data_IF_734308368551
#
_entry.id   IF_734308368551
#
_cell.length_a   1.000
_cell.length_b   1.000
_cell.length_c   1.000
_cell.angle_alpha   90.00
_cell.angle_beta   90.00
_cell.angle_gamma   90.00
#
_symmetry.space_group_name_H-M   'P 1'
#
loop_
_entity.id
_entity.type
_entity.pdbx_description
1 polymer ?
#
# COMPACT_ATOMS: atom_id res chain seq x y z
N UNK A 1 3.78 -11.34 -49.00
CA UNK A 1 4.62 -9.89 -49.54
C UNK A 1 5.96 -10.27 -48.97
N UNK A 2 7.46 -10.90 -49.70
CA UNK A 2 8.92 -10.46 -49.66
C UNK A 2 9.30 -10.19 -48.07
N UNK A 3 9.90 -11.03 -47.00
CA UNK A 3 10.90 -10.74 -45.97
C UNK A 3 12.29 -10.54 -46.12
N UNK A 4 13.13 -10.09 -46.18
CA UNK A 4 14.63 -9.72 -46.19
C UNK A 4 15.22 -10.15 -44.81
N UNK A 5 15.80 -11.47 -44.92
CA UNK A 5 17.24 -11.92 -44.49
C UNK A 5 17.77 -10.62 -44.09
N UNK A 6 18.50 -10.66 -42.45
CA UNK A 6 19.92 -10.06 -42.41
C UNK A 6 20.62 -10.90 -42.14
N UNK A 7 22.02 -10.85 -42.44
CA UNK A 7 23.26 -11.57 -42.26
C UNK A 7 24.26 -11.38 -40.96
N UNK A 8 24.10 -12.46 -40.47
CA UNK A 8 25.20 -12.67 -39.52
C UNK A 8 26.76 -12.53 -40.16
N UNK A 9 27.62 -11.45 -39.61
CA UNK A 9 28.92 -11.55 -39.78
C UNK A 9 30.09 -11.55 -38.35
N UNK A 10 30.27 -12.82 -37.78
CA UNK A 10 31.63 -12.88 -37.05
C UNK A 10 32.55 -12.46 -38.03
N UNK A 11 33.22 -11.71 -36.33
CA UNK A 11 34.13 -11.11 -36.45
C UNK A 11 35.38 -11.91 -35.36
N UNK A 12 36.23 -12.61 -36.01
CA UNK A 12 37.50 -13.39 -35.03
C UNK A 12 38.20 -12.78 -34.73
N UNK A 13 38.58 -11.93 -33.60
CA UNK A 13 40.00 -11.45 -33.01
C UNK A 13 40.71 -12.53 -32.22
N UNK A 14 42.29 -12.42 -32.82
CA UNK A 14 43.22 -13.25 -32.10
C UNK A 14 43.54 -12.84 -31.00
N UNK A 15 44.09 -13.88 -29.71
CA UNK A 15 44.84 -13.53 -28.61
C UNK A 15 46.42 -13.81 -29.18
N UNK A 16 46.77 -12.76 -28.01
CA UNK A 16 48.38 -12.87 -28.34
C UNK A 16 48.30 -13.27 -26.87
N UNK A 17 49.16 -14.07 -26.39
CA UNK A 17 49.74 -14.48 -25.09
C UNK A 17 51.01 -13.90 -25.08
N UNK A 18 51.30 -13.19 -23.98
CA UNK A 18 52.98 -12.58 -23.77
C UNK A 18 52.97 -13.13 -22.16
N UNK A 19 53.66 -14.43 -21.94
CA UNK A 19 54.46 -14.70 -20.81
C UNK A 19 55.44 -13.81 -20.71
N UNK A 20 55.32 -13.35 -19.09
CA UNK A 20 56.62 -12.13 -18.61
C UNK A 20 56.57 -12.69 -17.47
N UNK A 21 57.61 -13.53 -16.74
CA UNK A 21 58.14 -13.79 -15.44
C UNK A 21 58.78 -12.70 -15.43
N UNK A 22 58.13 -12.19 -14.14
CA UNK A 22 59.25 -10.91 -13.34
C UNK A 22 59.37 -11.71 -11.55
N UNK A 23 60.35 -11.50 -11.21
CA UNK A 23 61.02 -11.69 -9.99
C UNK A 23 60.28 -11.07 -8.61
N UNK A 24 59.76 -12.09 -7.63
CA UNK A 24 59.76 -11.95 -5.94
C UNK A 24 61.25 -11.23 -5.61
N UNK A 25 60.88 -9.96 -5.59
CA UNK A 25 61.46 -9.19 -4.44
C UNK A 25 61.20 -8.82 -3.19
N UNK A 26 61.25 -9.24 -2.03
CA UNK A 26 60.63 -9.07 -0.59
C UNK A 26 61.46 -7.86 -0.69
N UNK A 27 60.14 -5.96 -0.71
CA UNK A 27 59.89 -5.32 0.06
C UNK A 27 60.02 -5.14 1.20
N UNK A 28 60.62 -4.75 2.18
CA UNK A 28 60.31 -4.84 3.46
C UNK A 28 59.42 -3.39 3.94
N UNK A 29 58.73 -3.89 5.12
CA UNK A 29 57.58 -3.47 5.54
C UNK A 29 57.58 -1.73 5.33
N UNK A 30 56.89 -1.03 4.47
CA UNK A 30 56.20 0.31 4.79
C UNK A 30 55.12 0.11 5.82
N UNK A 31 55.19 1.15 6.70
CA UNK A 31 54.28 2.10 7.98
C UNK A 31 52.83 1.96 7.39
N UNK A 32 51.61 1.43 7.88
CA UNK A 32 50.11 1.85 6.91
C UNK A 32 50.05 3.53 7.12
N UNK A 33 49.76 4.16 5.85
CA UNK A 33 49.52 5.00 5.68
C UNK A 33 48.73 5.90 6.44
N UNK A 34 49.13 7.07 7.17
CA UNK A 34 47.91 7.67 8.07
C UNK A 34 46.72 7.54 7.93
N UNK A 35 45.89 7.12 8.50
CA UNK A 35 44.43 7.26 8.64
C UNK A 35 43.99 8.68 8.03
N UNK A 36 43.54 8.52 6.78
CA UNK A 36 42.92 10.18 6.95
C UNK A 36 42.24 10.52 7.50
N UNK A 37 42.06 11.58 8.41
CA UNK A 37 40.52 11.75 9.06
C UNK A 37 39.63 11.84 7.64
N UNK A 38 38.45 10.82 8.05
CA UNK A 38 37.15 11.21 7.20
C UNK A 38 36.36 12.11 7.57
N UNK A 39 36.38 13.27 6.13
CA UNK A 39 35.66 14.40 6.31
C UNK A 39 34.42 14.15 7.47
N UNK A 40 33.76 15.20 8.42
CA UNK A 40 32.56 14.57 9.09
C UNK A 40 31.91 14.44 8.05
N UNK A 41 31.09 13.11 8.19
CA UNK A 41 29.81 12.62 7.45
C UNK A 41 28.92 13.67 7.11
N UNK A 42 27.94 13.49 6.64
CA UNK A 42 26.29 14.79 5.90
C UNK A 42 25.63 14.65 7.25
N UNK A 43 25.80 13.66 8.04
CA UNK A 43 24.93 13.50 9.16
C UNK A 43 25.76 14.16 10.62
N UNK A 44 26.93 13.94 10.23
CA UNK A 44 27.68 14.57 11.68
C UNK A 44 27.22 15.34 12.48
N UNK A 45 26.22 16.57 12.36
CA UNK A 45 25.51 17.61 12.99
C UNK A 45 24.12 17.04 13.63
N UNK A 46 23.47 15.67 12.95
CA UNK A 46 22.44 15.37 13.76
C UNK A 46 21.30 15.34 12.50
N UNK A 47 22.05 15.81 11.91
CA UNK A 47 20.97 16.09 10.44
C UNK A 47 20.37 17.45 10.51
N UNK A 48 19.27 17.32 9.33
CA UNK A 48 18.82 18.89 9.09
C UNK A 48 17.51 18.89 10.29
N UNK A 49 16.66 19.62 10.22
CA UNK A 49 15.86 20.29 11.03
C UNK A 49 14.46 20.68 10.28
N UNK A 50 13.41 19.94 10.97
CA UNK A 50 12.27 20.39 10.20
C UNK A 50 11.59 21.37 11.58
N UNK A 51 11.48 22.91 10.15
CA UNK A 51 10.76 23.96 10.81
C UNK A 51 9.24 24.18 11.15
N UNK A 52 8.65 23.12 10.53
CA UNK A 52 7.28 22.89 10.39
C UNK A 52 6.67 22.43 11.92
N UNK A 53 6.39 23.60 12.87
CA UNK A 53 5.58 23.45 14.18
C UNK A 53 4.95 22.58 13.61
N UNK A 54 3.88 22.03 13.30
CA UNK A 54 2.84 20.80 13.06
C UNK A 54 2.90 19.82 12.41
N UNK A 55 4.34 19.74 11.99
CA UNK A 55 4.96 18.12 11.80
C UNK A 55 6.23 17.56 12.24
N UNK A 56 7.03 18.73 12.70
CA UNK A 56 8.56 18.80 13.29
C UNK A 56 8.56 17.77 14.42
N UNK A 57 7.66 17.48 15.27
CA UNK A 57 7.99 15.95 15.62
C UNK A 57 7.67 14.81 15.64
N UNK A 58 7.10 14.89 14.01
CA UNK A 58 6.48 13.30 13.27
C UNK A 58 8.12 12.72 12.63
N UNK A 59 9.02 13.23 12.63
CA UNK A 59 10.45 13.45 11.79
C UNK A 59 11.44 13.01 12.59
N UNK A 60 11.88 11.99 12.71
CA UNK A 60 13.50 11.70 13.62
C UNK A 60 14.72 12.52 12.56
N UNK A 61 15.45 13.53 13.27
CA UNK A 61 16.44 13.69 12.97
C UNK A 61 17.47 12.17 11.67
N UNK A 62 17.45 11.80 12.87
CA UNK A 62 18.13 10.43 12.52
C UNK A 62 17.39 9.38 12.40
N UNK A 63 17.71 8.39 11.62
CA UNK A 63 17.51 6.69 11.20
C UNK A 63 18.52 5.76 10.97
N UNK A 64 18.67 4.65 11.58
CA UNK A 64 19.85 4.18 11.20
C UNK A 64 21.38 4.94 10.56
N UNK A 65 21.58 5.05 9.82
CA UNK A 65 23.03 5.82 8.74
C UNK A 65 22.38 7.12 8.35
N UNK A 66 20.81 7.31 8.14
CA UNK A 66 20.56 8.01 7.45
C UNK A 66 20.37 9.20 8.55
N UNK A 67 20.00 10.55 7.89
CA UNK A 67 19.10 12.15 8.41
C UNK A 67 18.46 12.48 7.43
N UNK A 68 17.80 13.37 8.32
CA UNK A 68 17.50 14.44 7.00
C UNK A 68 18.39 15.17 6.54
N UNK A 69 18.00 15.17 5.51
CA UNK A 69 18.83 16.22 4.50
C UNK A 69 19.12 17.66 5.20
N UNK A 70 20.37 17.57 5.53
CA UNK A 70 20.52 19.19 6.20
C UNK A 70 20.86 20.18 5.15
N UNK A 71 21.04 20.45 3.95
CA UNK A 71 20.71 21.20 2.44
C UNK A 71 19.09 20.73 1.95
N UNK A 72 18.33 19.61 2.61
CA UNK A 72 17.30 19.54 1.42
C UNK A 72 16.42 20.77 1.79
N UNK A 73 15.26 21.00 0.87
CA UNK A 73 14.18 21.41 1.52
C UNK A 73 12.70 20.83 2.05
N UNK A 74 12.56 20.89 3.01
CA UNK A 74 11.40 20.54 4.05
C UNK A 74 9.78 21.85 3.45
N UNK A 75 9.19 20.97 2.78
CA UNK A 75 7.87 21.78 1.91
C UNK A 75 6.62 21.16 2.74
N UNK A 76 5.82 22.37 2.59
CA UNK A 76 4.46 21.74 3.35
C UNK A 76 3.31 22.74 2.71
N UNK A 77 1.96 21.74 2.19
CA UNK A 77 1.35 22.25 1.64
C UNK A 77 -0.06 21.87 2.47
N UNK A 78 -1.27 22.90 2.14
CA UNK A 78 -2.31 22.82 2.57
C UNK A 78 -2.20 23.38 4.08
N UNK A 79 -3.77 22.64 4.83
CA UNK A 79 -4.03 23.81 6.30
C UNK A 79 -2.84 24.19 6.73
N UNK A 80 -2.63 25.07 7.36
CA UNK A 80 -2.01 25.52 8.22
C UNK A 80 -0.49 25.66 7.08
N UNK A 81 -0.04 25.66 6.14
CA UNK A 81 1.15 25.60 5.39
C UNK A 81 1.24 26.78 4.10
N UNK A 82 2.41 27.75 4.22
CA UNK A 82 2.96 28.31 3.47
C UNK A 82 1.81 28.21 1.74
N UNK A 83 2.02 26.58 1.26
CA UNK A 83 1.84 26.77 -0.16
C UNK A 83 0.13 25.97 0.26
N UNK A 84 -0.39 26.30 -1.17
CA UNK A 84 -2.13 25.68 -0.89
C UNK A 84 -2.16 24.20 -1.48
N UNK A 85 -2.96 23.71 -0.82
CA UNK A 85 -3.16 22.06 -1.32
C UNK A 85 -3.03 21.76 -2.38
N UNK A 86 -3.41 22.91 -3.52
CA UNK A 86 -3.46 22.22 -4.96
C UNK A 86 -2.10 22.44 -5.83
N UNK A 87 -1.25 23.05 -4.79
CA UNK A 87 0.42 22.83 -5.50
C UNK A 87 0.64 21.55 -5.30
N UNK A 88 0.42 20.59 -3.82
CA UNK A 88 1.07 19.11 -4.15
C UNK A 88 0.65 18.12 -5.12
N UNK A 89 -0.93 18.88 -6.08
CA UNK A 89 -0.99 17.87 -7.38
C UNK A 89 -0.10 18.64 -8.57
N UNK A 90 0.44 19.47 -8.87
CA UNK A 90 1.42 19.58 -9.74
C UNK A 90 2.94 19.67 -9.10
N UNK A 91 3.37 19.19 -8.18
CA UNK A 91 4.53 19.79 -7.76
C UNK A 91 4.99 18.24 -6.73
N UNK A 92 4.32 17.03 -6.20
CA UNK A 92 4.60 16.39 -5.78
C UNK A 92 3.42 14.98 -6.20
N UNK A 93 2.52 14.69 -7.03
CA UNK A 93 1.58 14.07 -6.59
C UNK A 93 1.48 13.56 -8.44
N UNK A 94 2.21 14.46 -9.52
CA UNK A 94 2.06 13.95 -10.81
C UNK A 94 0.46 13.98 -11.36
N UNK A 95 -0.51 14.65 -11.03
CA UNK A 95 -1.41 14.42 -11.52
C UNK A 95 -2.81 13.95 -10.40
N UNK A 96 -1.96 12.75 -9.06
CA UNK A 96 -3.13 11.54 -8.71
C UNK A 96 -3.68 12.50 -7.26
N UNK A 97 -3.77 13.43 -7.57
CA UNK A 97 -4.05 14.49 -6.32
C UNK A 97 -5.90 14.15 -5.62
N UNK A 98 -6.68 14.14 -7.10
CA UNK A 98 -8.03 13.45 -6.62
C UNK A 98 -8.05 12.10 -5.55
N UNK A 99 -7.27 11.15 -6.34
CA UNK A 99 -7.33 10.51 -5.41
C UNK A 99 -7.54 10.58 -3.92
N UNK A 100 -6.04 11.40 -3.02
CA UNK A 100 -5.81 11.80 -2.54
C UNK A 100 -6.83 12.81 -1.39
N UNK A 101 -7.38 13.71 -1.89
CA UNK A 101 -8.39 14.31 -1.73
C UNK A 101 -10.02 13.86 -1.68
N UNK A 102 -10.19 12.44 -2.38
CA UNK A 102 -11.32 11.98 -2.25
C UNK A 102 -11.65 11.38 -1.03
N UNK A 103 -10.28 10.99 -0.39
CA UNK A 103 -10.16 10.21 1.34
C UNK A 103 -9.92 11.39 1.95
N UNK A 104 -9.91 12.71 1.88
CA UNK A 104 -9.98 13.69 2.69
C UNK A 104 -8.70 14.49 3.11
N UNK A 105 -7.51 14.13 2.21
CA UNK A 105 -6.35 15.26 1.96
C UNK A 105 -6.63 16.86 2.62
N UNK A 106 -5.84 17.28 3.83
CA UNK A 106 -6.03 18.38 4.50
C UNK A 106 -4.55 18.88 4.41
N UNK A 107 -3.69 18.22 4.60
CA UNK A 107 -1.63 18.44 4.80
C UNK A 107 -1.03 17.39 4.01
N UNK A 108 -0.11 18.23 3.23
CA UNK A 108 1.48 17.07 3.10
C UNK A 108 2.48 18.13 3.37
N UNK A 109 3.17 17.01 3.92
CA UNK A 109 4.74 17.77 4.31
C UNK A 109 5.87 17.13 3.51
N UNK A 110 6.49 17.15 3.23
CA UNK A 110 7.42 16.56 2.27
C UNK A 110 9.05 16.94 2.93
N UNK A 111 10.29 15.96 2.93
CA UNK A 111 11.67 16.13 2.88
C UNK A 111 11.85 14.52 2.47
N UNK A 112 13.41 14.73 2.49
CA UNK A 112 14.37 13.96 1.82
C UNK A 112 15.12 13.34 3.07
N UNK A 113 15.53 12.33 3.27
CA UNK A 113 16.88 11.56 4.84
C UNK A 113 17.77 11.14 3.50
N UNK A 114 18.97 11.06 3.98
CA UNK A 114 20.20 11.07 3.04
C UNK A 114 21.18 10.37 3.51
N UNK A 115 21.82 9.44 3.46
CA UNK A 115 22.90 8.64 3.68
C UNK A 115 23.83 9.33 4.35
N UNK A 116 24.21 8.75 5.69
CA UNK A 116 25.41 9.68 6.81
C UNK A 116 27.03 9.28 6.05
N UNK A 117 26.82 8.36 5.05
CA UNK A 117 28.18 8.13 4.67
C UNK A 117 28.19 8.55 3.36
N UNK A 118 27.79 9.56 2.74
CA UNK A 118 27.18 10.04 1.33
C UNK A 118 26.95 9.41 0.32
N UNK A 119 26.81 8.18 0.11
CA UNK A 119 26.04 7.22 -0.57
C UNK A 119 25.06 8.30 -1.61
N UNK A 120 24.83 8.14 -2.36
CA UNK A 120 23.62 9.18 -3.36
C UNK A 120 22.54 8.65 -3.14
N UNK A 121 22.22 7.40 -2.55
CA UNK A 121 20.91 7.13 -2.48
C UNK A 121 19.82 7.82 -1.15
N UNK A 122 18.79 7.93 -1.42
CA UNK A 122 17.77 8.55 -0.41
C UNK A 122 16.66 8.09 -0.46
N UNK A 123 16.11 8.55 0.90
CA UNK A 123 14.53 8.07 1.01
C UNK A 123 13.45 9.34 0.85
N UNK A 124 13.00 9.86 -0.30
CA UNK A 124 11.82 10.94 0.11
C UNK A 124 10.86 10.52 0.81
N UNK A 125 10.36 11.53 1.56
CA UNK A 125 8.84 11.58 2.55
C UNK A 125 8.16 12.19 2.01
N UNK A 126 7.08 11.77 2.09
CA UNK A 126 5.64 12.42 2.40
C UNK A 126 4.81 11.96 3.00
N UNK A 127 4.75 12.90 3.97
CA UNK A 127 3.36 12.40 5.26
C UNK A 127 1.93 13.32 4.45
N UNK A 128 1.19 12.85 4.70
CA UNK A 128 -0.44 13.36 4.21
C UNK A 128 -1.37 13.18 5.56
N UNK A 129 -1.78 14.60 6.31
CA UNK A 129 -2.75 14.12 7.03
C UNK A 129 -4.09 14.60 6.30
N UNK A 130 -5.17 13.19 6.99
CA UNK A 130 -6.26 13.71 6.88
C UNK A 130 -7.19 13.92 7.38
N UNK A 131 -8.67 14.65 6.94
CA UNK A 131 -9.67 15.21 7.75
C UNK A 131 -10.12 13.88 8.68
N UNK A 132 -9.75 12.42 9.22
CA UNK A 132 -10.10 11.63 9.65
C UNK A 132 -9.28 10.34 9.62
N UNK A 133 -9.40 9.48 10.79
CA UNK A 133 -8.27 8.28 11.18
C UNK A 133 -9.23 7.31 9.74
N UNK A 134 -10.60 7.49 9.61
CA UNK A 134 -11.08 6.31 8.10
C UNK A 134 -10.71 6.90 7.00
N UNK A 135 -10.72 8.46 6.87
CA UNK A 135 -10.22 8.64 5.43
C UNK A 135 -8.54 8.37 5.39
N UNK A 136 -7.80 8.62 6.27
CA UNK A 136 -6.23 8.35 6.42
C UNK A 136 -5.99 6.37 6.19
N UNK A 137 -6.84 5.82 7.00
CA UNK A 137 -7.07 4.17 6.78
C UNK A 137 -7.33 3.44 5.21
N UNK A 138 -8.67 4.78 4.71
CA UNK A 138 -8.75 4.14 3.78
C UNK A 138 -7.78 4.39 2.31
N UNK A 139 -7.17 5.68 2.68
CA UNK A 139 -6.41 6.38 1.65
C UNK A 139 -4.69 4.78 1.82
N UNK A 140 -4.72 4.80 2.86
CA UNK A 140 -3.57 3.48 3.63
C UNK A 140 -3.76 2.20 2.76
N UNK A 141 -4.65 1.60 2.53
CA UNK A 141 -5.49 0.51 2.03
C UNK A 141 -5.67 0.47 0.69
N UNK A 142 -5.93 1.74 -0.28
CA UNK A 142 -6.23 1.72 -1.38
C UNK A 142 -4.61 1.67 -1.85
N UNK A 143 -3.38 2.47 -1.23
CA UNK A 143 -2.18 2.52 -1.65
C UNK A 143 -1.55 0.91 -1.60
N UNK A 144 -1.79 0.38 -0.62
CA UNK A 144 -1.06 -0.95 -0.56
C UNK A 144 -1.42 -1.73 -1.44
N UNK A 145 -2.76 -1.80 -1.96
CA UNK A 145 -3.51 -3.15 -2.53
C UNK A 145 -3.11 -2.49 -4.27
N UNK A 146 -2.81 -1.03 -4.40
CA UNK A 146 -2.99 -0.01 -5.62
C UNK A 146 -4.06 -0.79 -6.55
N UNK A 147 -4.93 -0.54 -7.75
CA UNK A 147 -5.42 -1.06 -8.79
C UNK A 147 -5.45 -2.58 -9.12
N UNK A 148 -4.54 -3.28 -8.45
CA UNK A 148 -4.01 -4.65 -9.17
C UNK A 148 -4.39 -5.66 -8.53
N UNK A 149 -4.36 -6.74 -8.78
CA UNK A 149 -4.54 -8.27 -8.19
C UNK A 149 -3.87 -7.99 -6.62
N UNK A 150 -4.56 -7.97 -5.62
CA UNK A 150 -4.07 -8.59 -4.40
C UNK A 150 -2.96 -9.36 -4.35
N UNK A 151 -3.14 -10.54 -5.12
CA UNK A 151 -2.31 -11.77 -4.82
C UNK A 151 -0.63 -11.36 -5.43
N UNK A 152 -0.97 -10.21 -6.38
CA UNK A 152 0.11 -10.29 -7.76
C UNK A 152 1.15 -8.60 -7.09
N UNK A 153 -0.03 -8.14 -6.64
CA UNK A 153 1.06 -6.70 -5.84
C UNK A 153 1.32 -6.40 -4.14
N UNK A 154 0.99 -7.67 -3.23
CA UNK A 154 0.78 -7.57 -1.75
C UNK A 154 1.99 -7.14 -1.50
N UNK A 155 2.56 -6.26 -0.92
CA UNK A 155 3.32 -5.99 -0.32
C UNK A 155 3.22 -6.41 0.86
N UNK A 156 4.78 -6.54 1.62
CA UNK A 156 5.01 -7.12 2.89
C UNK A 156 4.87 -6.67 3.86
N UNK A 157 3.93 -7.05 4.96
CA UNK A 157 3.59 -6.45 6.17
C UNK A 157 4.72 -5.60 6.72
N UNK A 158 4.85 -4.72 7.14
CA UNK A 158 6.03 -3.65 8.21
C UNK A 158 5.51 -3.36 9.48
N UNK A 159 6.44 -3.73 10.33
CA UNK A 159 5.98 -3.39 11.85
C UNK A 159 6.20 -1.73 12.02
N UNK A 160 5.25 -1.08 11.75
CA UNK A 160 5.24 0.54 11.95
C UNK A 160 3.82 1.12 12.02
N UNK A 161 4.04 2.09 13.08
CA UNK A 161 2.65 2.86 13.10
C UNK A 161 1.48 1.85 13.71
N UNK A 162 0.32 2.11 13.06
CA UNK A 162 -0.98 1.33 13.09
C UNK A 162 -0.71 0.33 12.43
N UNK A 163 -0.14 0.02 11.11
CA UNK A 163 -0.44 -0.38 9.71
C UNK A 163 0.58 -0.06 9.12
N UNK A 164 1.28 -0.86 8.96
CA UNK A 164 2.33 -0.69 7.57
C UNK A 164 3.26 -1.91 6.34
N UNK A 165 3.08 -1.62 5.21
CA UNK A 165 2.90 -1.89 4.04
C UNK A 165 4.47 -1.40 3.48
N UNK A 166 5.55 -2.42 2.79
CA UNK A 166 6.43 -2.22 1.75
C UNK A 166 6.59 -3.23 0.79
N UNK A 167 6.84 -2.59 -0.34
CA UNK A 167 7.09 -2.84 -1.79
C UNK A 167 8.50 -2.93 -2.04
N UNK A 168 8.56 -3.03 -3.57
CA UNK A 168 10.10 -2.75 -3.87
C UNK A 168 10.13 -1.11 -3.94
N UNK A 169 10.79 -0.83 -3.32
CA UNK A 169 11.76 0.74 -3.13
C UNK A 169 10.54 1.56 -2.00
N UNK A 170 9.25 1.02 -1.73
CA UNK A 170 8.58 2.13 -1.29
C UNK A 170 7.89 1.54 0.23
N UNK A 171 7.30 2.34 0.76
CA UNK A 171 6.34 1.91 2.34
C UNK A 171 5.77 2.66 2.29
N UNK A 172 4.64 2.38 2.87
CA UNK A 172 3.31 3.61 3.44
C UNK A 172 3.08 2.94 5.16
N UNK A 173 3.34 3.78 5.34
CA UNK A 173 2.78 3.72 7.06
C UNK A 173 1.83 4.40 7.66
N UNK A 174 0.66 3.69 8.24
CA UNK A 174 -0.64 4.71 8.73
C UNK A 174 -0.43 4.97 10.74
N UNK A 175 -0.97 5.46 11.17
CA UNK A 175 -1.54 6.14 12.12
C UNK A 175 -2.22 7.30 12.17
N UNK A 176 -3.72 6.84 12.70
CA UNK A 176 -4.03 7.73 13.42
C UNK A 176 -5.09 8.37 12.02
N UNK A 177 -5.28 10.09 12.23
CA UNK A 177 -4.99 10.86 10.72
C UNK A 177 -4.06 10.87 9.95
N UNK A 178 -3.01 10.38 9.84
CA UNK A 178 -1.54 10.04 8.87
C UNK A 178 -1.58 9.08 8.26
N UNK A 179 -0.38 9.14 7.06
CA UNK A 179 -0.08 8.19 6.28
C UNK A 179 1.10 8.82 5.37
N UNK A 180 2.38 8.40 6.10
CA UNK A 180 3.45 8.16 5.57
C UNK A 180 3.67 7.70 4.06
N UNK A 181 4.10 7.92 2.93
CA UNK A 181 4.85 7.65 2.05
C UNK A 181 6.35 7.66 1.91
N UNK A 182 7.25 6.14 1.75
CA UNK A 182 8.14 6.60 1.71
C UNK A 182 8.49 5.95 0.57
N UNK A 183 10.12 6.70 -0.20
CA UNK A 183 10.41 5.78 -1.32
C UNK A 183 11.68 6.12 -1.43
N UNK A 184 12.48 5.33 -1.54
CA UNK A 184 13.98 5.11 -1.85
C UNK A 184 14.46 5.06 -3.40
N UNK A 185 15.70 5.97 -3.51
CA UNK A 185 15.52 7.04 -4.74
C UNK A 185 17.48 6.38 -5.24
N UNK A 186 17.70 5.77 -5.89
CA UNK A 186 19.26 5.77 -5.87
C UNK A 186 19.90 5.52 -7.94
N UNK A 187 19.68 6.66 -8.30
CA UNK A 187 20.47 6.64 -10.29
C UNK A 187 21.56 5.39 -10.53
N UNK A 188 22.09 5.35 -9.68
CA UNK A 188 23.51 4.37 -9.88
C UNK A 188 23.06 2.68 -9.54
N UNK A 189 22.06 2.56 -9.08
CA UNK A 189 21.62 1.09 -8.83
C UNK A 189 20.79 0.58 -9.82
N UNK A 190 21.09 -0.34 -10.26
CA UNK A 190 20.15 -1.71 -10.87
C UNK A 190 19.24 -2.17 -9.93
N UNK A 191 17.86 -2.31 -10.73
CA UNK A 191 16.48 -2.64 -9.67
C UNK A 191 16.74 -3.73 -8.59
N UNK A 192 17.57 -4.58 -8.51
CA UNK A 192 18.00 -6.11 -8.02
C UNK A 192 18.94 -5.23 -6.85
N UNK A 193 19.77 -4.19 -7.56
CA UNK A 193 20.11 -3.46 -6.19
C UNK A 193 19.56 -2.45 -5.12
N UNK A 194 18.73 -1.68 -6.16
CA UNK A 194 17.69 -1.37 -5.55
C UNK A 194 16.60 -1.46 -4.73
N UNK A 195 16.38 -2.49 -4.89
CA UNK A 195 15.48 -3.92 -3.99
C UNK A 195 15.92 -4.60 -3.08
N UNK A 196 17.38 -4.70 -3.04
CA UNK A 196 18.38 -4.89 -1.97
C UNK A 196 18.40 -4.31 -0.79
N UNK A 197 19.22 -3.13 -1.17
CA UNK A 197 19.00 -1.53 -0.44
C UNK A 197 18.44 -1.25 0.03
N UNK A 198 16.77 -0.99 -0.84
CA UNK A 198 15.58 -0.30 -0.24
C UNK A 198 15.22 -0.86 0.98
N UNK A 199 15.22 -2.38 1.23
CA UNK A 199 14.84 -3.23 2.03
C UNK A 199 15.41 -3.33 3.41
N UNK A 200 16.34 -2.83 3.26
CA UNK A 200 17.15 -2.52 4.99
C UNK A 200 17.29 -1.23 5.19
N UNK A 201 17.04 0.17 4.17
CA UNK A 201 17.01 1.54 4.50
C UNK A 201 15.71 1.94 4.92
N UNK A 202 14.48 1.60 3.86
CA UNK A 202 13.49 1.97 4.52
C UNK A 202 12.76 1.64 5.65
N UNK A 203 12.67 0.53 6.21
CA UNK A 203 11.98 -0.27 7.54
C UNK A 203 12.51 0.60 8.79
N UNK A 204 13.84 1.37 9.25
CA UNK A 204 14.22 1.97 10.16
C UNK A 204 13.71 2.99 9.98
N UNK A 205 13.87 3.89 9.26
CA UNK A 205 13.06 4.73 8.99
C UNK A 205 11.72 5.42 9.52
N UNK A 206 11.06 4.24 8.38
CA UNK A 206 9.53 3.85 8.60
C UNK A 206 8.81 3.17 10.55
N UNK A 207 9.88 3.19 10.88
CA UNK A 207 9.63 2.57 12.20
C UNK A 207 9.44 4.01 13.25
N UNK A 208 10.59 4.14 12.89
CA UNK A 208 10.92 5.93 13.75
C UNK A 208 9.99 6.78 13.28
N UNK A 209 9.23 7.08 12.43
CA UNK A 209 8.39 7.81 11.83
C UNK A 209 7.11 7.49 12.37
N UNK A 210 7.06 6.01 12.16
CA UNK A 210 5.68 5.34 13.17
C UNK A 210 5.37 5.40 14.00
N UNK A 211 6.59 5.24 15.03
CA UNK A 211 6.52 5.61 16.50
C UNK A 211 5.81 7.11 16.68
N UNK A 212 6.61 7.90 15.52
CA UNK A 212 6.22 9.42 16.37
C UNK A 212 4.86 9.97 15.57
N UNK A 213 4.35 9.24 14.69
CA UNK A 213 3.18 9.57 14.42
C UNK A 213 1.72 9.79 15.73
N UNK A 214 1.27 10.75 15.64
CA UNK A 214 0.32 10.86 16.95
C UNK A 214 -1.23 10.01 16.63
N UNK A 215 -2.00 9.64 17.55
CA UNK A 215 -3.45 8.77 17.22
C UNK A 215 -3.34 7.52 17.25
N UNK A 216 -4.54 7.15 16.82
CA UNK A 216 -4.70 5.29 17.10
C UNK A 216 -4.27 4.39 16.42
N UNK A 217 -3.57 3.72 16.95
CA UNK A 217 -3.08 2.16 16.26
C UNK A 217 -4.33 1.01 15.31
N UNK A 218 -5.69 0.82 15.74
CA UNK A 218 -6.27 0.18 15.61
C UNK A 218 -6.98 0.41 14.28
N UNK A 219 -7.11 -0.67 13.57
CA UNK A 219 -7.94 -0.70 12.63
C UNK A 219 -9.73 -0.26 12.64
N UNK A 220 -10.02 0.38 12.16
CA UNK A 220 -11.76 0.59 11.95
C UNK A 220 -12.27 -0.85 12.08
N UNK A 221 -13.61 -0.31 12.53
CA UNK A 221 -14.14 -1.62 13.45
C UNK A 221 -14.63 -2.72 12.34
N UNK A 222 -14.69 -2.47 10.87
CA UNK A 222 -15.24 -2.77 9.73
C UNK A 222 -14.05 -3.70 9.51
N UNK A 223 -12.88 -3.30 9.45
CA UNK A 223 -11.70 -4.29 9.11
C UNK A 223 -11.04 -5.60 9.87
N UNK A 224 -11.46 -5.09 11.27
CA UNK A 224 -11.28 -6.07 12.84
C UNK A 224 -12.55 -6.89 12.36
N UNK A 225 -13.18 -6.81 12.12
CA UNK A 225 -14.94 -7.78 11.55
C UNK A 225 -14.37 -9.01 10.55
N UNK A 226 -13.27 -9.01 9.74
CA UNK A 226 -13.11 -9.32 8.53
C UNK A 226 -12.39 -10.54 9.15
N UNK A 227 -12.90 -11.72 9.17
CA UNK A 227 -11.90 -12.73 8.92
C UNK A 227 -10.39 -12.76 8.52
N UNK A 228 -10.03 -13.45 9.45
CA UNK A 228 -8.43 -13.86 9.00
C UNK A 228 -8.27 -14.85 8.25
N UNK A 229 -8.83 -16.31 8.53
CA UNK A 229 -8.59 -17.29 7.73
C UNK A 229 -8.50 -17.13 6.29
N UNK A 230 -8.17 -17.86 5.49
CA UNK A 230 -7.51 -17.94 4.38
C UNK A 230 -7.56 -16.42 3.70
N UNK A 231 -7.46 -15.34 4.83
CA UNK A 231 -7.46 -13.75 4.13
C UNK A 231 -5.84 -13.61 3.15
N UNK A 232 -6.19 -13.18 1.93
CA UNK A 232 -4.26 -12.57 1.46
C UNK A 232 -3.66 -11.87 2.28
N UNK A 233 -2.59 -11.61 2.39
CA UNK A 233 -1.87 -10.67 2.83
C UNK A 233 -1.98 -9.78 2.40
N UNK A 234 -1.91 -8.42 3.46
CA UNK A 234 -2.36 -7.05 3.33
C UNK A 234 -3.53 -7.03 1.95
N UNK A 235 -4.25 -8.09 1.59
CA UNK A 235 -5.23 -7.91 1.30
C UNK A 235 -7.01 -7.59 1.90
N UNK A 236 -6.77 -6.24 2.18
CA UNK A 236 -7.74 -5.35 2.60
C UNK A 236 -7.98 -4.26 2.25
N UNK A 237 -9.44 -3.61 1.55
CA UNK A 237 -9.93 -2.30 1.10
C UNK A 237 -10.49 -1.88 2.29
N UNK A 238 -10.44 -0.28 2.66
CA UNK A 238 -11.57 0.18 3.16
C UNK A 238 -12.15 1.77 3.00
N UNK A 239 -13.42 1.53 2.60
CA UNK A 239 -14.10 2.69 2.03
C UNK A 239 -14.70 3.84 2.76
N UNK A 240 -14.46 4.99 3.09
CA UNK A 240 -14.39 5.71 4.47
C UNK A 240 -15.82 6.24 4.36
N UNK A 241 -16.72 6.23 3.12
CA UNK A 241 -17.83 6.37 2.84
C UNK A 241 -18.66 5.52 2.34
N UNK A 242 -18.63 5.19 1.21
CA UNK A 242 -20.12 4.32 1.08
C UNK A 242 -19.67 3.20 0.29
N UNK A 243 -19.79 1.45 0.88
CA UNK A 243 -19.13 0.76 0.63
C UNK A 243 -19.76 0.50 -0.46
N UNK A 244 -19.25 -0.66 -1.20
CA UNK A 244 -19.28 -0.56 -3.30
C UNK A 244 -20.03 0.46 -3.57
N UNK A 245 -20.07 1.62 -3.63
CA UNK A 245 -20.87 2.91 -3.90
C UNK A 245 -21.96 2.86 -3.76
N UNK A 246 -22.44 2.53 -2.87
CA UNK A 246 -23.88 2.49 -2.62
C UNK A 246 -24.38 3.18 -1.43
N UNK A 247 -25.12 4.26 -1.90
CA UNK A 247 -24.89 5.55 -1.42
C UNK A 247 -26.17 5.21 0.15
N UNK A 248 -25.78 5.64 1.39
CA UNK A 248 -26.12 5.68 2.50
C UNK A 248 -25.48 4.09 2.86
N UNK A 249 -24.85 3.50 2.59
CA UNK A 249 -24.79 2.34 3.76
C UNK A 249 -23.34 2.67 4.55
N UNK A 250 -22.62 3.39 3.98
CA UNK A 250 -21.68 4.63 5.05
C UNK A 250 -20.18 3.34 4.67
N UNK A 251 -19.50 3.34 5.65
CA UNK A 251 -18.25 2.95 5.28
C UNK A 251 -18.18 1.41 6.04
N UNK A 252 -17.41 0.74 5.05
CA UNK A 252 -16.87 -0.26 5.67
C UNK A 252 -15.91 -0.90 4.53
N UNK A 253 -15.27 -2.53 4.96
CA UNK A 253 -14.01 -3.11 4.84
C UNK A 253 -14.72 -3.94 3.82
N UNK A 254 -13.80 -4.32 2.69
CA UNK A 254 -13.50 -5.77 1.69
C UNK A 254 -11.66 -6.28 2.42
N UNK A 255 -12.44 -6.94 2.05
CA UNK A 255 -11.45 -8.47 2.41
C UNK A 255 -11.11 -9.30 1.19
N UNK A 256 -9.92 -10.02 1.11
CA UNK A 256 -9.85 -10.52 -0.18
C UNK A 256 -8.98 -12.17 0.21
N UNK A 257 -9.61 -12.76 -0.33
CA UNK A 257 -9.76 -14.18 0.42
C UNK A 257 -9.08 -15.47 -0.65
N UNK A 258 -8.72 -16.42 -0.35
CA UNK A 258 -8.06 -17.26 -1.14
C UNK A 258 -8.13 -18.58 -0.74
N UNK A 259 -8.15 -19.87 -1.34
CA UNK A 259 -8.10 -20.88 -0.47
C UNK A 259 -8.24 -22.16 -1.90
N UNK A 260 -7.00 -22.52 -2.50
CA UNK A 260 -6.50 -23.49 -3.33
C UNK A 260 -6.79 -22.06 -4.49
N UNK A 261 -7.58 -23.02 -5.43
CA UNK A 261 -7.75 -22.51 -6.62
C UNK A 261 -9.46 -21.16 -6.58
N UNK A 262 -10.08 -21.36 -5.35
CA UNK A 262 -10.85 -20.10 -5.47
C UNK A 262 -10.79 -18.89 -4.52
N UNK A 263 -11.04 -17.91 -5.08
CA UNK A 263 -11.08 -16.87 -4.75
C UNK A 263 -12.58 -16.07 -4.24
N UNK A 264 -12.55 -15.37 -3.16
CA UNK A 264 -13.60 -14.70 -2.93
C UNK A 264 -13.44 -13.23 -2.13
N UNK A 265 -14.21 -12.26 -1.63
CA UNK A 265 -14.23 -11.28 -1.06
C UNK A 265 -15.17 -11.26 -0.06
N UNK A 266 -14.93 -10.89 1.36
CA UNK A 266 -16.12 -10.24 2.19
C UNK A 266 -16.09 -9.03 2.30
N UNK A 267 -17.00 -8.74 3.05
CA UNK A 267 -17.81 -7.57 3.20
C UNK A 267 -17.79 -7.32 4.78
N UNK A 268 -17.83 -6.40 4.97
CA UNK A 268 -17.64 -6.02 6.89
C UNK A 268 -18.62 -4.43 6.61
N UNK A 269 -19.50 -4.07 7.25
CA UNK A 269 -19.91 -3.13 7.47
C UNK A 269 -20.29 -3.27 9.01
N UNK A 270 -19.56 -2.20 9.78
CA UNK A 270 -20.37 -1.93 10.99
C UNK A 270 -20.86 -0.96 11.48
N UNK A 271 -21.89 -1.29 12.48
CA UNK A 271 -22.81 -0.16 12.57
C UNK A 271 -23.08 0.32 14.09
N UNK A 272 -23.50 1.44 14.93
CA UNK A 272 -23.26 1.60 16.02
C UNK A 272 -24.53 0.72 16.99
N UNK A 273 -25.38 0.34 16.11
CA UNK A 273 -26.35 -0.28 16.75
C UNK A 273 -27.28 -1.42 15.85
N UNK A 274 -28.00 -2.63 16.13
CA UNK A 274 -28.34 -3.57 15.47
C UNK A 274 -29.60 -3.19 14.55
N UNK A 275 -30.05 -1.44 14.95
CA UNK A 275 -31.25 -0.97 13.91
C UNK A 275 -30.93 -0.26 12.38
N UNK A 276 -29.12 0.45 12.85
CA UNK A 276 -28.49 0.84 11.84
C UNK A 276 -27.81 -0.14 10.91
N UNK A 277 -27.76 -1.00 11.18
CA UNK A 277 -26.95 -2.64 10.58
C UNK A 277 -28.25 -3.19 9.51
N UNK A 278 -29.73 -2.96 10.17
CA UNK A 278 -30.72 -3.31 9.83
C UNK A 278 -31.20 -2.38 8.79
N UNK A 279 -30.82 -1.21 8.44
CA UNK A 279 -31.33 -0.22 7.28
C UNK A 279 -30.06 -0.25 6.42
N UNK A 280 -29.17 -0.22 6.69
CA UNK A 280 -28.07 -0.58 5.85
C UNK A 280 -28.69 -2.16 4.63
N UNK A 281 -28.82 -3.21 5.47
CA UNK A 281 -29.26 -4.42 4.87
C UNK A 281 -30.88 -4.50 3.84
N UNK A 282 -31.49 -3.14 4.41
CA UNK A 282 -32.71 -2.77 3.88
C UNK A 282 -31.69 -2.20 2.74
N UNK A 283 -31.20 -1.08 3.01
CA UNK A 283 -30.80 -0.44 1.84
C UNK A 283 -30.68 -1.47 0.43
N UNK A 284 -29.39 -2.19 1.14
CA UNK A 284 -28.98 -2.98 -0.04
C UNK A 284 -29.85 -4.14 -0.80
N UNK A 285 -31.26 -4.18 -0.09
CA UNK A 285 -31.91 -5.17 -0.64
C UNK A 285 -33.03 -4.48 -1.81
N UNK A 286 -32.40 -2.75 -1.32
CA UNK A 286 -33.60 -2.14 -2.31
C UNK A 286 -32.74 -2.00 -4.06
N UNK A 287 -31.46 -2.27 -3.99
CA UNK A 287 -30.74 -2.11 -5.55
C UNK A 287 -31.48 -3.24 -5.98
N UNK A 288 -30.96 -2.91 -7.64
CA UNK A 288 -31.73 -3.44 -8.68
C UNK A 288 -31.75 -5.08 -8.62
N UNK A 289 -32.69 -5.72 -9.14
CA UNK A 289 -32.00 -6.79 -8.86
C UNK A 289 -32.20 -7.57 -7.41
N UNK A 290 -32.14 -7.01 -6.21
CA UNK A 290 -31.65 -7.71 -5.29
C UNK A 290 -32.58 -8.74 -4.87
N UNK A 291 -32.62 -9.45 -3.94
CA UNK A 291 -33.72 -10.73 -3.88
C UNK A 291 -33.31 -11.18 -2.35
N UNK A 292 -34.29 -11.53 -1.79
CA UNK A 292 -34.18 -11.83 -0.24
C UNK A 292 -33.97 -13.26 -0.19
N UNK A 293 -32.74 -13.80 0.72
CA UNK A 293 -32.33 -14.92 0.49
C UNK A 293 -33.19 -16.13 1.46
N UNK A 294 -33.83 -17.17 1.20
CA UNK A 294 -34.46 -18.24 1.69
C UNK A 294 -33.88 -19.33 2.26
N UNK A 295 -34.57 -19.64 3.64
CA UNK A 295 -33.73 -20.94 4.14
C UNK A 295 -32.93 -20.55 4.99
N UNK A 296 -32.42 -19.84 5.29
CA UNK A 296 -31.59 -18.76 6.42
C UNK A 296 -32.97 -18.94 7.79
N UNK A 297 -31.66 -18.52 9.12
CA UNK A 297 -32.88 -18.17 10.30
C UNK A 297 -32.11 -16.69 10.71
N UNK A 298 -31.59 -15.65 9.71
CA UNK A 298 -31.41 -14.66 9.59
C UNK A 298 -31.35 -13.82 8.47
N UNK A 299 -31.53 -12.51 9.16
CA UNK A 299 -32.08 -11.27 7.52
C UNK A 299 -31.07 -11.60 6.49
N UNK A 300 -31.02 -12.17 5.52
CA UNK A 300 -30.17 -12.13 4.38
C UNK A 300 -30.82 -11.46 3.22
N UNK A 301 -29.86 -10.57 1.98
CA UNK A 301 -30.11 -10.75 0.69
C UNK A 301 -28.81 -10.73 -0.16
N UNK A 302 -29.55 -11.02 -1.43
CA UNK A 302 -28.47 -11.27 -2.37
C UNK A 302 -29.05 -9.77 -3.50
N UNK A 303 -27.76 -9.69 -4.39
CA UNK A 303 -27.63 -8.24 -5.53
C UNK A 303 -26.08 -8.29 -6.52
N UNK A 304 -26.42 -8.08 -7.43
CA UNK A 304 -25.26 -7.86 -8.52
C UNK A 304 -25.11 -6.25 -7.83
N UNK A 305 -23.75 -6.01 -8.19
CA UNK A 305 -22.80 -4.69 -8.19
C UNK A 305 -22.03 -4.91 -9.51
N UNK A 306 -22.28 -3.92 -10.11
CA UNK A 306 -20.86 -3.32 -11.40
C UNK A 306 -20.88 -2.06 -11.18
N UNK A 307 -19.46 -1.94 -11.06
CA UNK A 307 -18.39 -0.37 -10.66
C UNK A 307 -18.99 0.39 -11.99
N UNK A 308 -18.96 0.20 -12.98
CA UNK A 308 -18.77 0.42 -14.41
C UNK A 308 -19.36 -0.34 -15.64
N UNK A 309 -19.95 0.38 -16.80
CA UNK A 309 -19.94 -0.69 -18.03
C UNK A 309 -19.01 -1.70 -18.14
N UNK A 310 -17.52 -1.14 -18.17
CA UNK A 310 -16.52 -1.86 -18.36
C UNK A 310 -16.39 -2.78 -17.66
N UNK A 311 -16.33 -2.61 -16.06
CA UNK A 311 -16.63 -4.01 -14.56
C UNK A 311 -17.08 -4.88 -14.69
N UNK A 312 -16.84 -6.19 -14.34
CA UNK A 312 -17.40 -6.96 -14.15
C UNK A 312 -18.16 -7.13 -12.92
N UNK A 313 -19.65 -8.34 -13.63
CA UNK A 313 -20.48 -7.78 -12.78
C UNK A 313 -20.28 -9.18 -11.23
N UNK A 314 -19.98 -8.64 -10.57
CA UNK A 314 -19.82 -8.70 -8.98
C UNK A 314 -21.04 -9.80 -8.17
N UNK A 315 -21.40 -10.74 -8.27
CA UNK A 315 -23.12 -11.30 -7.19
C UNK A 315 -22.32 -11.19 -5.89
N UNK A 316 -23.02 -11.05 -5.37
CA UNK A 316 -23.05 -10.72 -3.36
C UNK A 316 -24.08 -11.44 -2.40
N UNK A 317 -23.97 -12.08 -2.06
CA UNK A 317 -24.85 -12.19 -0.45
C UNK A 317 -24.40 -11.85 0.71
N UNK A 318 -24.90 -11.13 1.03
CA UNK A 318 -25.10 -10.68 2.78
C UNK A 318 -26.06 -10.68 3.46
N UNK A 319 -25.74 -11.02 4.95
CA UNK A 319 -26.15 -10.88 5.92
C UNK A 319 -26.40 -10.16 7.07
N UNK A 320 -26.75 -9.85 7.99
CA UNK A 320 -26.87 -8.99 9.61
C UNK A 320 -26.38 -10.35 10.74
N UNK A 321 -25.33 -9.19 11.73
CA UNK A 321 -24.73 -10.27 12.66
C UNK A 321 -24.38 -8.99 13.90
N UNK A 322 -25.95 -9.15 14.71
CA UNK A 322 -25.71 -7.58 15.33
C UNK A 322 -25.79 -6.79 14.82
N UNK A 323 -24.49 -5.79 15.44
CA UNK A 323 -24.83 -4.34 14.70
C UNK A 323 -23.74 -4.60 13.49
N UNK A 324 -23.65 -5.39 12.71
CA UNK A 324 -22.99 -5.32 11.75
C UNK A 324 -23.67 -6.10 10.11
N UNK A 325 -23.38 -5.68 8.91
CA UNK A 325 -23.66 -6.03 8.13
C UNK A 325 -22.19 -6.94 7.30
N UNK A 326 -22.30 -8.23 7.09
CA UNK A 326 -21.21 -9.44 6.51
C UNK A 326 -21.73 -10.16 5.19
N UNK A 327 -20.93 -9.66 4.60
CA UNK A 327 -21.14 -10.74 3.36
C UNK A 327 -19.72 -11.47 2.19
N UNK A 328 -20.72 -12.45 1.29
CA UNK A 328 -19.48 -12.61 0.15
C UNK A 328 -20.04 -12.75 -1.06
N UNK A 329 -18.71 -12.16 -1.56
CA UNK A 329 -18.65 -11.92 -2.83
C UNK A 329 -18.09 -12.72 -3.70
N UNK A 330 -18.09 -12.61 -5.18
CA UNK A 330 -16.90 -13.00 -6.26
C UNK A 330 -15.89 -11.52 -6.07
N UNK A 331 -14.69 -12.39 -6.21
CA UNK A 331 -13.60 -11.23 -6.54
C UNK A 331 -14.04 -10.68 -8.16
N UNK A 332 -13.77 -9.03 -8.08
CA UNK A 332 -13.62 -8.73 -9.45
C UNK A 332 -12.07 -8.90 -10.03
N UNK A 333 -12.36 -10.04 -10.56
CA UNK A 333 -11.32 -10.31 -11.46
C UNK A 333 -11.15 -9.22 -12.62
N UNK A 334 -10.43 -8.38 -12.64
CA UNK A 334 -9.90 -7.21 -14.00
C UNK A 334 -9.20 -8.71 -15.23
N UNK A 335 -10.06 -9.12 -15.80
CA UNK A 335 -9.50 -9.93 -16.54
C UNK A 335 -9.01 -9.54 -17.80
N UNK A 336 -8.04 -9.54 -18.05
CA UNK A 336 -6.83 -9.48 -19.94
C UNK A 336 -8.34 -9.51 -20.39
N UNK A 337 -8.27 -9.14 -21.80
CA UNK A 337 -9.07 -9.36 -22.63
C UNK A 337 -9.37 -10.89 -23.00
N UNK A 338 -8.39 -11.39 -22.43
CA UNK A 338 -8.03 -13.05 -23.45
C UNK A 338 -8.41 -13.85 -22.22
N UNK A 339 -8.77 -13.20 -21.14
CA UNK A 339 -9.15 -14.18 -19.89
C UNK A 339 -10.91 -14.30 -20.00
N UNK A 340 -11.60 -15.52 -20.43
CA UNK A 340 -12.93 -16.44 -20.73
C UNK A 340 -13.72 -16.14 -19.17
N UNK A 341 -14.99 -15.76 -19.16
CA UNK A 341 -16.05 -15.32 -18.31
C UNK A 341 -15.90 -16.88 -17.44
N UNK A 342 -15.61 -18.04 -18.11
CA UNK A 342 -15.84 -19.25 -17.60
C UNK A 342 -14.61 -19.71 -16.82
N UNK A 343 -13.35 -19.04 -17.23
CA UNK A 343 -11.85 -18.70 -16.27
C UNK A 343 -12.32 -18.57 -14.93
N UNK A 344 -12.98 -17.31 -14.94
CA UNK A 344 -13.22 -16.63 -13.52
C UNK A 344 -14.41 -17.40 -12.92
N UNK A 345 -15.51 -18.32 -13.24
CA UNK A 345 -16.28 -19.29 -13.14
C UNK A 345 -15.58 -19.85 -12.36
N UNK A 346 -14.50 -20.82 -12.71
CA UNK A 346 -13.90 -21.70 -11.93
C UNK A 346 -13.34 -21.13 -10.77
N UNK A 347 -12.75 -19.94 -10.76
CA UNK A 347 -11.97 -19.72 -9.11
C UNK A 347 -12.90 -18.87 -8.35
N UNK A 348 -14.37 -18.72 -9.06
CA UNK A 348 -15.46 -17.84 -7.85
C UNK A 348 -16.01 -19.06 -6.80
N UNK A 349 -16.73 -18.90 -6.33
CA UNK A 349 -17.40 -19.57 -5.56
C UNK A 349 -18.64 -19.72 -6.25
N UNK A 350 -19.64 -21.12 -6.03
CA UNK A 350 -21.00 -21.36 -6.35
C UNK A 350 -21.76 -20.47 -5.37
N UNK A 351 -22.75 -20.53 -5.60
CA UNK A 351 -23.84 -19.65 -5.28
C UNK A 351 -24.38 -20.62 -3.47
N UNK A 352 -24.15 -21.59 -3.19
CA UNK A 352 -24.28 -22.33 -2.54
C UNK A 352 -23.12 -22.05 -1.14
N UNK A 353 -21.40 -22.26 -2.16
CA UNK A 353 -20.55 -22.07 -1.66
C UNK A 353 -20.44 -21.10 -0.14
N UNK A 354 -20.90 -19.88 -1.24
CA UNK A 354 -21.20 -18.53 -0.82
C UNK A 354 -21.79 -18.59 0.26
N UNK A 355 -23.31 -19.45 0.24
CA UNK A 355 -24.17 -18.75 1.53
C UNK A 355 -24.02 -19.95 2.41
N UNK A 356 -22.85 -20.69 2.27
CA UNK A 356 -22.36 -22.14 3.56
C UNK A 356 -21.43 -20.72 4.52
N UNK A 357 -20.62 -20.11 3.65
CA UNK A 357 -19.41 -19.17 4.21
C UNK A 357 -20.35 -18.07 4.79
N UNK A 358 -21.12 -17.65 4.24
CA UNK A 358 -21.94 -16.19 4.90
C UNK A 358 -23.04 -17.18 6.61
N UNK A 359 -22.93 -18.77 6.53
CA UNK A 359 -23.56 -18.99 7.57
C UNK A 359 -23.10 -19.14 8.41
N UNK A 360 -21.63 -19.67 8.36
CA UNK A 360 -20.65 -19.38 8.96
C UNK A 360 -20.15 -18.45 9.74
N UNK A 361 -19.69 -16.94 8.92
CA UNK A 361 -19.96 -15.64 9.50
C UNK A 361 -20.65 -15.13 10.58
N UNK A 362 -21.96 -15.38 9.93
CA UNK A 362 -23.27 -14.63 10.86
C UNK A 362 -23.61 -16.04 11.95
N UNK A 363 -23.31 -17.03 12.00
CA UNK A 363 -23.77 -18.33 12.85
C UNK A 363 -22.33 -18.49 13.84
N UNK A 364 -21.13 -17.81 13.65
CA UNK A 364 -19.78 -18.58 14.30
C UNK A 364 -20.16 -17.63 15.28
N UNK A 365 -20.27 -17.40 16.76
CA UNK A 365 -20.19 -16.95 17.92
C UNK A 365 -19.23 -17.85 18.92
#
# INVERSE_FOLDING_TARGET
MKRPFFAVLALSTLLVACDKKENLEKEQGAAPPPVQSSKPGVCAGGGGMVKDSHSAAFFPRTAASYCIDPNGEVRAFGKDAPASLDKVCTELFDGECEVYKSFGLERVVTLRYVDGAGSPGAVNVNLSRFASKDGAYGFYTKRVIADGDPLEVAPAKLEAGGAAAMGTGIAYVWRGPFVAELSYTNELESPDQLKATSAKVIPPIAQKIGEQLSGDKEAPSAVAALATDKRVPMGVSFEAKDLLDVSGVGPGALGFYKDGDKRWRELSLVRDDEAAAKDVLKTLGKLEGAKTVKGVTFDAVRFTRQADESSPKVAWIVGRKGNAVVGIGDEELVLSADQSAEAAAKVSLSESEKLDHLKALVGGS
#
